data_IF_398668762038
#
_entry.id   IF_398668762038
#
_cell.length_a   1.000
_cell.length_b   1.000
_cell.length_c   1.000
_cell.angle_alpha   90.00
_cell.angle_beta   90.00
_cell.angle_gamma   90.00
#
_symmetry.space_group_name_H-M   'P 1'
#
loop_
_entity.id
_entity.type
_entity.pdbx_description
1 polymer ?
#
# COMPACT_ATOMS: atom_id res chain seq x y z
N UNK A 1 -4.37 15.25 -8.11
CA UNK A 1 -4.28 13.87 -7.77
C UNK A 1 -4.21 12.84 -8.55
N UNK A 2 -3.94 11.59 -7.96
CA UNK A 2 -3.32 10.98 -9.13
C UNK A 2 -4.03 10.54 -10.16
N UNK A 3 -3.94 10.22 -11.38
CA UNK A 3 -4.15 10.45 -12.79
C UNK A 3 -5.72 8.84 -12.56
N UNK A 4 -6.50 9.23 -13.36
CA UNK A 4 -7.55 8.11 -13.39
C UNK A 4 -7.86 7.80 -11.80
N UNK A 5 -7.70 8.09 -10.65
CA UNK A 5 -8.11 7.64 -9.62
C UNK A 5 -10.01 7.90 -9.46
N UNK A 6 -10.53 9.11 -9.58
CA UNK A 6 -11.66 9.44 -9.38
C UNK A 6 -11.99 8.91 -10.54
N UNK A 7 -12.60 8.29 -11.83
CA UNK A 7 -12.98 7.18 -12.63
C UNK A 7 -12.76 6.22 -12.23
N UNK A 8 -11.89 5.88 -11.73
CA UNK A 8 -11.67 3.92 -11.03
C UNK A 8 -12.53 4.34 -9.92
N UNK A 9 -12.25 4.97 -9.19
CA UNK A 9 -13.41 5.04 -7.75
C UNK A 9 -14.87 5.10 -8.21
N UNK A 10 -15.31 5.68 -9.59
CA UNK A 10 -16.33 5.49 -9.75
C UNK A 10 -17.05 4.71 -10.68
N UNK A 11 -15.92 3.69 -11.39
CA UNK A 11 -16.07 2.36 -11.72
C UNK A 11 -16.18 2.92 -13.58
N UNK A 12 -15.77 3.89 -13.35
CA UNK A 12 -15.82 4.42 -15.19
C UNK A 12 -14.53 3.63 -16.12
N UNK A 13 -13.54 3.19 -15.40
CA UNK A 13 -12.17 3.19 -15.58
C UNK A 13 -11.71 1.91 -14.73
N UNK A 14 -11.11 0.96 -15.67
CA UNK A 14 -10.26 -0.12 -15.06
C UNK A 14 -9.11 -0.01 -14.05
N UNK A 15 -9.26 -0.52 -12.73
CA UNK A 15 -8.61 -0.40 -12.03
C UNK A 15 -6.28 -0.20 -12.53
N UNK A 16 -6.04 -1.29 -13.41
CA UNK A 16 -5.35 -1.12 -14.28
C UNK A 16 -4.99 0.31 -14.84
N UNK A 17 -5.86 1.15 -15.31
CA UNK A 17 -5.62 2.95 -15.43
C UNK A 17 -5.38 3.24 -14.38
N UNK A 18 -5.06 3.41 -13.41
CA UNK A 18 -5.00 3.86 -12.34
C UNK A 18 -3.36 4.45 -12.40
N UNK A 19 -2.85 5.53 -12.58
CA UNK A 19 -1.41 6.72 -13.06
C UNK A 19 -0.37 5.85 -11.36
N UNK A 20 -0.40 4.62 -11.44
CA UNK A 20 0.54 4.20 -10.42
C UNK A 20 1.29 2.78 -11.40
N UNK A 21 2.44 3.04 -11.45
CA UNK A 21 3.46 1.68 -11.97
C UNK A 21 4.56 1.58 -11.12
N UNK A 22 4.41 -0.06 -11.09
CA UNK A 22 5.65 -0.39 -10.60
C UNK A 22 6.98 -0.64 -12.26
N UNK A 23 7.91 0.30 -12.12
CA UNK A 23 8.79 0.07 -13.14
C UNK A 23 10.03 -1.01 -13.25
N UNK A 24 10.81 -0.96 -11.84
CA UNK A 24 11.30 -2.45 -11.20
C UNK A 24 10.85 -3.26 -10.16
N UNK A 25 11.40 -4.05 -9.22
CA UNK A 25 10.88 -4.60 -8.28
C UNK A 25 11.05 -3.66 -7.05
N UNK A 26 12.03 -2.39 -6.97
CA UNK A 26 11.91 -1.09 -6.17
C UNK A 26 11.21 -0.35 -5.88
N UNK A 27 10.75 -0.15 -7.55
CA UNK A 27 10.71 1.55 -8.08
C UNK A 27 9.31 1.74 -7.87
N UNK A 28 8.36 2.35 -7.18
CA UNK A 28 6.76 2.70 -7.94
C UNK A 28 7.03 4.13 -8.63
N UNK A 29 6.33 4.24 -10.00
CA UNK A 29 5.96 5.81 -10.15
C UNK A 29 4.63 6.32 -10.19
N UNK A 30 4.41 7.23 -9.66
CA UNK A 30 3.02 8.26 -9.58
C UNK A 30 2.72 8.66 -10.51
N UNK A 31 1.69 8.78 -11.52
CA UNK A 31 1.56 9.90 -12.27
C UNK A 31 0.22 11.04 -11.42
N UNK A 32 0.93 12.58 -11.06
CA UNK A 32 -0.19 13.19 -10.58
C UNK A 32 -0.71 14.08 -11.67
N UNK A 33 -2.38 14.71 -12.02
CA UNK A 33 -2.65 15.44 -12.68
C UNK A 33 -2.33 17.31 -12.49
N UNK A 34 -1.68 17.37 -11.27
CA UNK A 34 -1.18 18.65 -10.77
C UNK A 34 0.14 18.33 -9.93
N UNK A 35 1.04 19.06 -9.39
CA UNK A 35 2.50 18.90 -9.17
C UNK A 35 1.42 19.43 -7.15
N UNK A 36 1.65 18.51 -6.65
CA UNK A 36 1.78 18.06 -5.23
C UNK A 36 2.76 17.95 -4.04
N UNK A 37 3.22 18.89 -3.83
CA UNK A 37 4.63 18.93 -3.04
C UNK A 37 4.00 17.90 -1.36
N UNK A 38 2.71 17.90 -1.08
CA UNK A 38 2.00 16.96 -0.14
C UNK A 38 2.25 15.66 -0.25
N UNK A 39 2.44 15.31 -1.61
CA UNK A 39 2.15 13.57 -1.83
C UNK A 39 3.01 12.49 -1.21
N UNK A 40 4.42 13.09 -0.77
CA UNK A 40 5.13 12.12 -0.07
C UNK A 40 4.53 12.30 1.28
N UNK A 41 3.90 13.39 1.96
CA UNK A 41 3.23 12.66 2.98
C UNK A 41 2.04 12.05 3.49
N UNK A 42 1.41 12.22 2.04
CA UNK A 42 0.18 11.06 1.54
C UNK A 42 0.37 10.00 2.32
N UNK A 43 1.44 9.84 1.01
CA UNK A 43 1.84 8.10 0.92
C UNK A 43 2.47 7.79 2.27
N UNK A 44 2.66 8.39 3.28
CA UNK A 44 2.81 7.64 4.20
C UNK A 44 1.78 7.65 4.98
N UNK A 45 0.54 7.87 4.75
CA UNK A 45 -0.89 7.44 5.48
C UNK A 45 -1.21 6.10 5.07
N UNK A 46 -2.15 5.43 6.34
CA UNK A 46 -1.79 4.13 6.45
C UNK A 46 -3.06 3.35 4.65
N UNK A 47 -3.50 4.33 4.82
CA UNK A 47 -4.41 3.86 2.97
C UNK A 47 -4.02 3.99 1.91
N UNK A 48 -2.24 4.15 1.78
CA UNK A 48 -1.55 4.34 0.82
C UNK A 48 -0.39 2.69 1.41
N UNK A 49 -0.75 2.26 2.38
CA UNK A 49 0.03 1.20 2.92
C UNK A 49 0.68 -0.12 1.91
N UNK A 50 1.52 -1.09 1.16
CA UNK A 50 1.48 -1.97 0.35
C UNK A 50 0.49 -3.05 1.14
N UNK A 51 0.04 -3.99 0.54
CA UNK A 51 -0.98 -4.93 1.08
C UNK A 51 -0.02 -6.62 -0.17
N UNK A 52 -0.15 -7.06 0.74
CA UNK A 52 0.20 -8.44 0.42
C UNK A 52 -0.58 -9.70 -0.16
N UNK A 53 -0.69 -9.33 -1.67
CA UNK A 53 -1.32 -10.03 -2.79
C UNK A 53 -1.56 -11.20 -2.56
N UNK A 54 -0.50 -12.25 -2.48
CA UNK A 54 -0.19 -13.60 -2.42
C UNK A 54 -1.14 -14.05 -1.12
N UNK A 55 -0.98 -13.47 -0.28
CA UNK A 55 -2.09 -13.61 1.09
C UNK A 55 -3.72 -13.27 0.90
N UNK A 56 -3.64 -12.38 0.12
CA UNK A 56 -5.32 -11.90 -0.41
C UNK A 56 -5.56 -12.87 -1.40
N UNK A 57 -5.03 -13.15 -2.51
CA UNK A 57 -5.49 -14.25 -3.31
C UNK A 57 -5.58 -15.25 -2.35
N UNK A 58 -4.85 -16.06 -1.37
CA UNK A 58 -4.96 -17.66 -1.29
C UNK A 58 -5.98 -17.51 -0.07
N UNK A 59 -6.21 -16.52 0.70
CA UNK A 59 -7.10 -16.52 1.85
C UNK A 59 -8.11 -15.42 1.71
N UNK A 60 -8.53 -14.90 1.01
CA UNK A 60 -10.05 -13.93 0.43
C UNK A 60 -9.91 -12.95 1.53
N UNK A 61 -10.99 -12.75 2.47
CA UNK A 61 -11.40 -12.18 3.14
C UNK A 61 -10.83 -12.30 4.97
N UNK A 62 -10.56 -13.55 4.79
CA UNK A 62 -9.94 -14.22 6.04
C UNK A 62 -8.10 -13.52 6.10
N UNK A 63 -7.72 -13.22 4.75
CA UNK A 63 -6.05 -12.61 5.10
C UNK A 63 -5.83 -11.93 6.12
N UNK A 64 -6.77 -11.62 6.64
CA UNK A 64 -6.67 -10.16 8.16
C UNK A 64 -6.50 -11.50 9.81
N UNK A 65 -6.74 -12.30 9.64
CA UNK A 65 -6.95 -13.83 10.53
C UNK A 65 -5.66 -13.51 11.40
N UNK A 66 -5.18 -13.77 12.39
CA UNK A 66 -3.66 -13.45 13.04
C UNK A 66 -2.95 -15.20 12.58
N UNK A 67 -3.36 -15.81 11.90
CA UNK A 67 -2.97 -17.03 11.38
C UNK A 67 -2.14 -16.74 10.16
N UNK A 68 -2.98 -15.54 9.11
CA UNK A 68 -2.87 -15.68 7.48
C UNK A 68 -2.04 -14.64 6.87
N UNK A 69 -2.35 -13.29 7.97
CA UNK A 69 -2.17 -11.82 7.87
C UNK A 69 -0.19 -11.82 7.96
N UNK A 70 -0.02 -11.43 6.74
CA UNK A 70 1.42 -10.79 6.82
C UNK A 70 1.68 -9.23 6.81
N UNK A 71 2.52 -8.70 8.02
CA UNK A 71 2.62 -7.35 7.40
C UNK A 71 4.26 -7.23 7.13
N UNK A 72 4.45 -5.58 7.33
CA UNK A 72 5.30 -5.13 6.38
C UNK A 72 5.90 -4.31 7.64
N UNK A 73 5.29 -4.54 8.59
CA UNK A 73 5.62 -3.24 9.80
C UNK A 73 6.99 -4.12 10.96
N UNK A 74 6.89 -3.42 11.42
CA UNK A 74 7.82 -3.50 13.25
C UNK A 74 7.32 -5.06 14.04
N UNK A 75 5.73 -4.97 13.68
CA UNK A 75 5.01 -5.91 14.38
C UNK A 75 4.05 -6.91 13.38
N UNK A 76 3.98 -8.19 14.23
CA UNK A 76 3.33 -9.34 14.08
C UNK A 76 1.95 -9.34 15.06
N UNK A 77 0.84 -9.65 14.08
CA UNK A 77 -0.55 -10.02 14.80
C UNK A 77 -0.48 -11.57 15.39
N UNK A 78 -0.44 -11.59 16.75
CA UNK A 78 -0.28 -12.80 17.18
C UNK A 78 -1.89 -13.45 17.93
N UNK A 79 -2.71 -12.21 18.30
CA UNK A 79 -3.65 -12.66 18.39
C UNK A 79 -4.33 -12.05 18.23
N UNK A 80 -5.75 -12.22 17.95
CA UNK A 80 -7.21 -11.00 17.81
C UNK A 80 -8.39 -11.49 18.53
N UNK A 81 -8.31 -10.95 19.68
CA UNK A 81 -10.17 -10.84 20.26
C UNK A 81 -10.84 -9.64 20.11
N UNK A 82 -11.85 -10.42 19.16
CA UNK A 82 -12.79 -9.40 18.77
C UNK A 82 -13.52 -8.92 19.96
N UNK A 83 -12.87 -7.29 20.12
CA UNK A 83 -13.60 -6.59 21.19
C UNK A 83 -13.14 -6.98 22.61
N UNK A 84 -12.21 -7.35 22.37
CA UNK A 84 -11.30 -7.80 23.79
C UNK A 84 -9.64 -7.34 23.80
N UNK A 85 -9.05 -7.92 23.03
CA UNK A 85 -7.32 -7.50 23.03
C UNK A 85 -7.15 -8.00 21.62
N UNK A 86 -5.90 -6.93 21.60
CA UNK A 86 -5.29 -7.40 20.27
C UNK A 86 -3.48 -7.24 20.90
N UNK A 87 -2.88 -8.66 20.53
CA UNK A 87 -1.40 -9.17 20.85
C UNK A 87 -0.84 -9.10 19.76
N UNK A 88 0.32 -8.21 19.74
CA UNK A 88 1.32 -7.79 18.76
C UNK A 88 2.65 -8.06 19.06
N UNK A 89 3.48 -8.85 18.75
CA UNK A 89 4.61 -9.47 19.23
C UNK A 89 5.56 -9.02 18.36
N UNK A 90 6.68 -8.10 18.37
CA UNK A 90 7.95 -7.75 17.81
C UNK A 90 8.39 -8.76 16.42
N UNK A 91 8.66 -8.06 15.07
CA UNK A 91 9.06 -8.70 13.97
C UNK A 91 10.76 -8.41 14.14
N UNK A 92 11.51 -9.46 13.90
CA UNK A 92 12.98 -9.05 13.85
C UNK A 92 13.19 -8.83 12.46
N UNK A 93 13.17 -7.72 11.58
CA UNK A 93 13.05 -7.16 10.43
C UNK A 93 14.66 -7.79 10.40
N UNK A 94 15.15 -7.82 9.27
CA UNK A 94 16.14 -8.65 8.59
C UNK A 94 16.27 -7.76 7.21
N UNK A 95 15.75 -7.22 6.89
CA UNK A 95 15.70 -5.81 5.75
C UNK A 95 16.31 -4.39 5.90
N UNK A 96 17.22 -3.97 5.62
CA UNK A 96 17.77 -2.97 5.62
C UNK A 96 16.28 -1.67 5.43
N UNK A 97 16.48 -0.39 6.05
CA UNK A 97 15.07 0.05 5.98
C UNK A 97 14.86 0.60 4.39
N UNK A 98 13.59 0.15 4.19
CA UNK A 98 13.39 -0.10 2.47
C UNK A 98 13.29 1.57 2.14
N UNK A 99 14.49 2.15 1.56
CA UNK A 99 13.93 3.23 1.12
C UNK A 99 13.43 3.30 -0.33
N UNK A 100 11.86 3.95 0.33
CA UNK A 100 10.71 4.21 -1.26
C UNK A 100 11.38 5.71 -1.69
N UNK A 101 12.22 5.28 -2.69
CA UNK A 101 12.48 6.46 -3.70
C UNK A 101 11.12 6.94 -4.56
N UNK A 102 10.49 7.75 -3.72
CA UNK A 102 9.17 9.00 -4.68
C UNK A 102 9.60 8.93 -5.86
N UNK A 103 9.95 8.75 -7.16
CA UNK A 103 10.26 9.70 -8.29
C UNK A 103 8.60 10.06 -8.73
N UNK A 104 8.55 11.41 -8.65
CA UNK A 104 7.36 12.10 -9.64
C UNK A 104 7.28 12.43 -10.82
N UNK A 105 6.76 12.03 -11.98
CA UNK A 105 6.94 12.62 -13.27
C UNK A 105 5.71 13.74 -13.23
N UNK A 106 5.67 15.13 -13.26
CA UNK A 106 4.53 16.08 -13.38
C UNK A 106 4.41 16.01 -15.46
N UNK A 107 3.12 15.45 -15.80
CA UNK A 107 2.92 15.81 -16.87
C UNK A 107 2.78 17.08 -17.33
N UNK A 108 3.50 18.22 -17.82
CA UNK A 108 2.72 19.30 -17.96
C UNK A 108 1.82 19.22 -18.75
N UNK A 109 1.01 19.78 -19.13
CA UNK A 109 -0.09 20.15 -20.43
C UNK A 109 0.22 21.49 -20.92
#
# INVERSE_FOLDING_TARGET
MIKNAEAVHHNKMEASSLGVRAIDDHTVEFTLTHAAAYFPAMVSLRAYRPLPRHTIDKYGHKWTDPENIQTNGSYLLTEWDKGSKIVLTTRKLTFPKCVTILSQKIQSV
#
